data_IF_621810273826
#
_entry.id   IF_621810273826
#
_cell.length_a   1.000
_cell.length_b   1.000
_cell.length_c   1.000
_cell.angle_alpha   90.00
_cell.angle_beta   90.00
_cell.angle_gamma   90.00
#
_symmetry.space_group_name_H-M   'P 1'
#
loop_
_entity.id
_entity.type
_entity.pdbx_description
1 polymer ?
#
# COMPACT_ATOMS: atom_id res chain seq x y z
N UNK A 1 -5.17 -5.78 7.32
CA UNK A 1 -5.13 -4.68 7.41
C UNK A 1 -4.02 -4.03 8.48
N UNK A 2 -3.19 -2.84 7.83
CA UNK A 2 -2.20 -2.43 9.34
C UNK A 2 -2.95 -0.69 8.91
N UNK A 3 -3.12 -0.08 10.24
CA UNK A 3 -3.48 0.66 10.89
C UNK A 3 -2.60 1.55 11.84
N UNK A 4 -1.86 2.49 11.73
CA UNK A 4 -1.26 3.10 12.76
C UNK A 4 -2.22 4.08 13.91
N UNK A 5 -3.19 5.08 13.03
CA UNK A 5 -4.13 5.69 13.99
C UNK A 5 -5.35 5.58 14.71
N UNK A 6 -5.03 4.96 15.79
CA UNK A 6 -6.43 4.14 16.75
C UNK A 6 -7.59 5.42 16.67
N UNK A 7 -7.68 7.01 16.18
CA UNK A 7 -8.56 7.58 15.73
C UNK A 7 -9.27 7.16 14.59
N UNK A 8 -8.51 6.74 13.73
CA UNK A 8 -9.29 6.25 12.14
C UNK A 8 -9.85 4.82 12.43
N UNK A 9 -9.34 4.13 13.24
CA UNK A 9 -10.03 2.96 13.67
C UNK A 9 -11.52 2.97 14.40
N UNK A 10 -11.54 4.23 15.42
CA UNK A 10 -13.03 4.33 15.90
C UNK A 10 -13.70 4.99 14.99
N UNK A 11 -13.37 6.23 14.54
CA UNK A 11 -13.90 6.61 12.89
C UNK A 11 -14.69 5.26 12.03
N UNK A 12 -13.74 4.13 11.87
CA UNK A 12 -14.08 3.33 11.13
C UNK A 12 -15.22 2.29 11.46
N UNK A 13 -15.53 2.04 13.00
CA UNK A 13 -16.44 1.38 14.09
C UNK A 13 -17.87 2.19 13.80
N UNK A 14 -17.78 3.10 13.95
CA UNK A 14 -19.05 4.05 13.88
C UNK A 14 -19.57 4.16 12.32
N UNK A 15 -18.96 3.34 10.81
CA UNK A 15 -19.45 3.58 10.05
C UNK A 15 -20.00 1.82 9.67
N UNK A 16 -21.56 1.61 9.55
CA UNK A 16 -22.08 0.59 9.32
C UNK A 16 -21.22 -0.09 8.46
N UNK A 17 -20.77 0.28 7.05
CA UNK A 17 -20.65 -0.21 6.05
C UNK A 17 -18.70 -0.75 6.23
N UNK A 18 -18.32 -0.45 7.42
CA UNK A 18 -16.96 -1.01 8.21
C UNK A 18 -17.02 -2.29 8.92
N UNK A 19 -18.39 -2.85 9.37
CA UNK A 19 -18.36 -3.82 10.24
C UNK A 19 -17.44 -4.89 10.19
N UNK A 20 -17.84 -5.48 9.16
CA UNK A 20 -16.80 -6.42 8.50
C UNK A 20 -15.51 -6.27 9.18
N UNK A 21 -15.07 -5.31 8.57
CA UNK A 21 -13.62 -5.31 9.73
C UNK A 21 -13.42 -5.45 10.71
N UNK A 22 -14.24 -5.41 11.42
CA UNK A 22 -14.14 -6.11 13.33
C UNK A 22 -14.60 -7.42 13.78
N UNK A 23 -15.71 -7.96 12.92
CA UNK A 23 -16.25 -8.71 12.85
C UNK A 23 -15.99 -10.32 11.87
N UNK A 24 -15.14 -10.14 10.98
CA UNK A 24 -15.42 -11.00 9.83
C UNK A 24 -14.22 -12.00 9.82
N UNK A 25 -14.16 -12.95 10.03
CA UNK A 25 -12.93 -13.78 10.62
C UNK A 25 -11.65 -14.23 9.67
N UNK A 26 -11.83 -13.83 8.08
CA UNK A 26 -11.08 -13.42 7.91
C UNK A 26 -9.73 -11.97 7.25
N UNK A 27 -10.66 -11.47 8.64
CA UNK A 27 -9.93 -10.03 8.28
C UNK A 27 -9.17 -10.03 9.47
N UNK A 28 -7.99 -9.60 9.62
CA UNK A 28 -6.96 -9.57 10.81
C UNK A 28 -6.60 -8.14 10.67
N UNK A 29 -6.96 -7.24 11.72
CA UNK A 29 -6.40 -6.12 11.96
C UNK A 29 -4.98 -5.92 12.61
N UNK A 30 -4.25 -4.92 12.06
CA UNK A 30 -2.80 -5.09 13.20
C UNK A 30 -2.76 -3.39 12.90
N UNK A 31 -2.42 -2.85 14.65
CA UNK A 31 -2.27 -1.65 15.24
C UNK A 31 -0.83 -1.63 15.15
N UNK A 32 -0.21 -0.50 13.98
CA UNK A 32 0.97 -0.33 14.29
C UNK A 32 1.51 0.65 12.76
N UNK A 33 2.64 0.70 13.01
CA UNK A 33 3.24 1.84 11.68
C UNK A 33 3.73 0.14 10.59
N UNK A 34 2.92 0.85 9.86
CA UNK A 34 3.11 -0.28 8.61
C UNK A 34 4.87 -0.31 7.69
N UNK A 35 5.55 0.66 8.05
CA UNK A 35 6.61 0.46 8.09
C UNK A 35 7.88 -0.52 8.85
N UNK A 36 7.19 -0.51 9.89
CA UNK A 36 7.89 -1.47 11.20
C UNK A 36 7.40 -3.06 11.54
N UNK A 37 5.76 -3.12 10.56
CA UNK A 37 5.18 -4.39 10.72
C UNK A 37 5.40 -5.10 9.32
N UNK A 38 5.19 -4.31 8.12
CA UNK A 38 5.63 -5.16 7.05
C UNK A 38 6.84 -6.36 7.38
N UNK A 39 8.12 -5.83 8.24
CA UNK A 39 9.08 -6.39 7.68
C UNK A 39 8.93 -7.68 8.59
N UNK A 40 8.31 -7.46 9.21
CA UNK A 40 8.17 -8.98 10.54
C UNK A 40 7.36 -10.12 9.59
N UNK A 41 6.59 -9.89 8.59
CA UNK A 41 5.66 -10.85 7.89
C UNK A 41 7.08 -11.71 7.04
N UNK A 42 6.66 -12.95 6.59
CA UNK A 42 7.39 -14.37 5.50
C UNK A 42 7.46 -13.62 4.35
N UNK A 43 8.40 -13.88 3.77
CA UNK A 43 8.74 -13.61 2.39
C UNK A 43 7.60 -14.36 1.88
N UNK A 44 6.98 -13.69 0.80
CA UNK A 44 5.81 -14.18 -0.30
C UNK A 44 4.71 -15.12 0.68
N UNK A 45 4.13 -14.28 1.42
CA UNK A 45 3.16 -14.32 2.43
C UNK A 45 1.96 -14.02 1.67
N UNK A 46 1.46 -12.86 0.77
CA UNK A 46 0.69 -12.15 0.04
C UNK A 46 0.50 -12.50 -1.41
N UNK A 47 -0.43 -12.94 -1.40
CA UNK A 47 -0.75 -13.14 -3.47
C UNK A 47 -1.19 -11.90 -3.75
N UNK A 48 -1.87 -10.67 -3.07
CA UNK A 48 -2.08 -9.11 -3.21
C UNK A 48 -1.92 -8.38 -1.92
N UNK A 49 -1.61 -6.70 -2.91
CA UNK A 49 -1.10 -5.91 -1.52
C UNK A 49 -2.03 -4.75 -2.24
N UNK A 50 -2.16 -4.39 -1.32
CA UNK A 50 -3.11 -3.44 -1.59
C UNK A 50 -2.42 -1.82 -0.55
N UNK A 51 -2.13 -1.01 -1.70
CA UNK A 51 -0.98 -0.16 -0.68
C UNK A 51 -1.58 1.66 -0.58
N UNK A 52 -2.03 1.83 0.74
CA UNK A 52 -3.33 2.89 0.62
C UNK A 52 -2.12 4.09 1.44
N UNK A 53 -1.47 4.28 1.51
CA UNK A 53 -0.33 5.20 2.88
C UNK A 53 -1.46 6.77 2.19
N UNK A 54 -0.97 7.40 3.86
CA UNK A 54 -1.22 9.25 3.74
C UNK A 54 -0.30 9.41 2.36
N UNK A 55 -0.93 10.90 2.43
CA UNK A 55 0.24 11.47 0.96
C UNK A 55 2.03 11.93 1.15
N UNK A 56 2.26 11.95 -0.01
CA UNK A 56 3.66 11.55 0.20
C UNK A 56 4.01 12.78 1.51
N UNK A 57 3.82 13.65 1.24
CA UNK A 57 4.25 14.98 2.06
C UNK A 57 3.67 14.28 4.23
N UNK A 58 3.38 13.15 4.14
CA UNK A 58 2.63 13.25 5.38
C UNK A 58 3.84 11.83 5.70
N UNK A 59 3.69 10.72 4.84
CA UNK A 59 4.33 9.40 4.99
C UNK A 59 5.31 9.02 3.79
N UNK A 60 6.44 10.02 3.68
CA UNK A 60 7.32 9.68 2.67
C UNK A 60 8.21 8.47 2.45
N UNK A 61 8.63 7.74 3.88
CA UNK A 61 8.99 6.35 3.84
C UNK A 61 8.44 5.69 3.56
N UNK A 62 6.61 5.34 3.43
CA UNK A 62 6.32 4.09 2.59
C UNK A 62 6.31 4.65 1.16
N UNK A 63 6.66 5.25 0.82
CA UNK A 63 6.82 5.86 -0.58
C UNK A 63 8.97 5.62 -0.56
N UNK A 64 9.72 4.99 0.16
CA UNK A 64 10.77 4.81 0.17
C UNK A 64 10.88 3.29 -0.96
N UNK A 65 11.83 3.62 -1.75
CA UNK A 65 12.44 2.44 -2.22
C UNK A 65 13.17 1.00 -1.08
N UNK A 66 13.25 1.36 0.36
CA UNK A 66 13.40 0.51 1.22
C UNK A 66 12.18 -0.50 1.52
N UNK A 67 11.02 0.53 1.44
CA UNK A 67 9.81 0.05 2.04
C UNK A 67 9.16 -0.45 0.64
N UNK A 68 9.09 -0.67 -0.56
CA UNK A 68 9.19 -1.47 -1.84
C UNK A 68 9.74 -2.50 -2.05
N UNK A 69 10.91 -2.55 -1.24
CA UNK A 69 11.85 -4.13 -1.23
C UNK A 69 11.30 -4.60 -0.32
N UNK A 70 10.91 -4.52 0.87
CA UNK A 70 9.91 -4.97 1.92
C UNK A 70 8.39 -5.46 0.88
N UNK A 71 7.76 -4.52 0.20
CA UNK A 71 6.60 -5.05 0.03
C UNK A 71 7.04 -5.98 -1.27
N UNK A 72 7.74 -5.99 -2.45
CA UNK A 72 8.23 -7.06 -2.75
C UNK A 72 8.41 -8.55 -2.33
N UNK A 73 9.43 -8.23 -1.20
CA UNK A 73 9.52 -9.59 -0.70
C UNK A 73 8.85 -10.34 0.02
N UNK A 74 7.42 -9.77 0.78
CA UNK A 74 6.61 -10.22 1.31
C UNK A 74 5.12 -10.84 0.15
N UNK A 75 5.74 -9.80 -0.88
CA UNK A 75 4.48 -10.55 -2.24
C UNK A 75 4.99 -11.81 -3.15
N UNK A 76 4.28 -12.76 -3.05
CA UNK A 76 4.34 -14.13 -3.62
C UNK A 76 5.00 -13.63 -5.08
N UNK A 77 5.54 -14.79 -5.76
CA UNK A 77 5.50 -14.97 -7.15
C UNK A 77 4.37 -14.95 -8.13
N UNK A 78 4.18 -14.22 -8.97
CA UNK A 78 3.02 -13.61 -9.65
C UNK A 78 1.95 -12.67 -8.97
N UNK A 79 2.26 -12.28 -7.99
CA UNK A 79 1.48 -11.64 -6.76
C UNK A 79 1.30 -10.34 -7.62
N UNK A 80 0.33 -9.15 -7.07
CA UNK A 80 0.11 -7.95 -7.53
C UNK A 80 0.09 -7.02 -6.02
N UNK A 81 0.86 -5.79 -7.07
CA UNK A 81 0.72 -4.84 -5.96
C UNK A 81 0.18 -3.48 -6.40
N UNK A 82 -1.21 -2.78 -5.71
CA UNK A 82 -1.62 -1.72 -5.90
C UNK A 82 -1.10 -0.84 -5.12
N UNK A 83 -1.00 0.15 -5.84
CA UNK A 83 -0.45 1.70 -4.91
C UNK A 83 -1.31 2.65 -5.34
N UNK A 84 -2.48 3.24 -4.71
CA UNK A 84 -3.05 4.17 -4.37
C UNK A 84 -1.78 5.39 -4.14
N UNK A 85 -1.96 6.77 -5.22
CA UNK A 85 -1.23 7.70 -5.20
C UNK A 85 -2.07 9.11 -5.34
N UNK A 86 -3.08 9.00 -5.46
CA UNK A 86 -3.99 10.26 -6.04
C UNK A 86 -4.18 10.81 -7.60
N UNK A 87 -4.47 11.82 -7.33
CA UNK A 87 -4.64 11.92 -9.09
C UNK A 87 -3.79 12.13 -9.91
N UNK A 88 -3.32 11.26 -10.53
CA UNK A 88 -1.85 10.94 -11.40
C UNK A 88 -1.33 12.21 -12.29
N UNK A 89 -2.65 12.95 -13.29
CA UNK A 89 -2.73 14.38 -13.46
C UNK A 89 -2.20 15.37 -13.21
N UNK A 90 -2.38 15.38 -11.68
CA UNK A 90 -2.30 16.88 -11.33
C UNK A 90 -0.68 16.97 -11.25
N UNK A 91 -0.30 18.46 -11.22
CA UNK A 91 1.07 18.45 -11.06
C UNK A 91 2.16 17.79 -9.89
N UNK A 92 1.50 17.76 -8.64
CA UNK A 92 2.11 17.12 -7.80
C UNK A 92 1.60 15.91 -7.78
N UNK A 93 0.40 15.32 -8.11
CA UNK A 93 0.40 13.63 -8.62
C UNK A 93 1.12 12.79 -9.59
N UNK A 94 1.89 13.50 -10.75
CA UNK A 94 2.71 13.40 -11.72
C UNK A 94 4.28 13.39 -11.40
N UNK A 95 4.69 14.16 -10.57
CA UNK A 95 5.71 13.66 -9.94
C UNK A 95 6.01 13.14 -8.89
N UNK A 96 4.99 12.71 -8.03
CA UNK A 96 4.84 11.58 -7.11
C UNK A 96 4.78 10.15 -7.89
N UNK A 97 4.20 10.22 -8.94
CA UNK A 97 3.76 9.26 -9.78
C UNK A 97 5.47 8.62 -10.53
N UNK A 98 6.19 9.27 -11.14
CA UNK A 98 7.37 9.18 -11.56
C UNK A 98 8.39 8.79 -10.41
N UNK A 99 8.31 9.14 -9.29
CA UNK A 99 9.09 8.52 -8.47
C UNK A 99 8.53 7.20 -7.67
N UNK A 100 7.83 7.33 -7.43
CA UNK A 100 6.64 5.93 -7.51
C UNK A 100 7.50 4.32 -8.05
N UNK A 101 6.87 4.74 -9.87
CA UNK A 101 7.39 3.99 -10.96
C UNK A 101 8.79 3.34 -10.32
N UNK A 102 9.29 4.63 -10.64
CA UNK A 102 11.44 4.17 -10.91
C UNK A 102 11.57 3.35 -9.23
N UNK A 103 11.20 3.81 -8.30
CA UNK A 103 11.51 2.75 -6.83
C UNK A 103 10.98 1.48 -6.94
N UNK A 104 9.50 1.62 -7.76
CA UNK A 104 9.01 0.26 -7.46
C UNK A 104 9.65 -0.60 -8.60
N UNK A 105 10.38 -0.38 -9.40
CA UNK A 105 11.46 -0.61 -10.72
C UNK A 105 12.23 -1.09 -9.99
N UNK A 106 13.01 -0.44 -9.19
CA UNK A 106 14.57 -0.79 -8.36
C UNK A 106 14.30 -1.57 -7.92
N UNK A 107 12.91 -1.81 -6.75
CA UNK A 107 12.85 -2.62 -6.21
C UNK A 107 12.53 -4.32 -6.50
N UNK A 108 12.43 -4.34 -7.77
CA UNK A 108 12.41 -5.66 -8.39
C UNK A 108 10.77 -5.95 -8.94
N UNK A 109 9.43 -5.06 -9.00
CA UNK A 109 8.59 -4.84 -9.65
C UNK A 109 8.67 -4.85 -10.91
N UNK A 110 7.78 -5.46 -11.96
CA UNK A 110 7.75 -5.61 -13.15
C UNK A 110 6.23 -5.12 -13.90
N UNK A 111 6.27 -5.18 -14.86
CA UNK A 111 4.65 -4.45 -15.53
C UNK A 111 4.07 -3.69 -14.31
N UNK A 112 4.94 -2.40 -14.53
CA UNK A 112 3.90 -1.53 -13.90
C UNK A 112 3.33 -0.86 -15.05
N UNK A 113 1.99 -0.60 -14.39
CA UNK A 113 0.92 0.13 -15.35
C UNK A 113 0.11 1.21 -14.54
N UNK A 114 -0.13 2.99 -15.00
CA UNK A 114 -0.95 3.31 -14.28
C UNK A 114 -2.28 3.14 -14.90
N UNK A 115 -2.82 3.33 -13.52
CA UNK A 115 -4.59 3.20 -13.66
C UNK A 115 -5.13 4.94 -12.82
N UNK A 116 -5.40 5.57 -14.17
CA UNK A 116 -5.51 7.21 -13.39
C UNK A 116 -7.47 6.83 -12.70
N UNK A 117 -7.99 6.48 -13.75
CA UNK A 117 -9.36 5.83 -13.10
C UNK A 117 -8.99 5.26 -11.65
N UNK A 118 -8.71 4.69 -11.13
CA UNK A 118 -8.25 3.91 -9.56
C UNK A 118 -7.43 5.40 -9.00
N UNK A 119 -6.86 5.97 -9.41
CA UNK A 119 -5.69 7.01 -8.70
C UNK A 119 -4.51 6.35 -8.56
N UNK A 120 -4.15 5.41 -8.87
CA UNK A 120 -2.99 4.74 -8.47
C UNK A 120 -2.43 3.50 -9.77
N UNK A 121 -1.37 3.08 -9.46
CA UNK A 121 -0.50 2.01 -10.31
C UNK A 121 -1.06 0.59 -9.85
N UNK A 122 -0.81 -0.19 -10.89
CA UNK A 122 -0.49 -1.55 -10.33
C UNK A 122 0.86 -2.48 -10.75
N UNK A 123 1.40 -3.04 -9.67
CA UNK A 123 2.70 -3.70 -10.20
C UNK A 123 2.69 -5.44 -9.82
N UNK A 124 3.57 -6.28 -11.16
CA UNK A 124 3.57 -7.51 -10.45
C UNK A 124 5.24 -7.76 -9.92
N UNK A 125 5.02 -8.89 -9.55
CA UNK A 125 6.68 -9.76 -8.88
C UNK A 125 6.75 -10.97 -9.89
#
# INVERSE_FOLDING_TARGET
TIELDPGAQEIARQNPWSRDLFSHPRIKQIMGDAFEVVPTFASDSFARIIHDPPVFSLAGELYSGQFYRELYRVLQRGGRLFHYIGDLNSKSGSTVTRGVLRRLQEAGFTRITKHPQAFGVVASK
#
